data_IF_966751167888
#
_entry.id   IF_966751167888
#
_cell.length_a   1.000
_cell.length_b   1.000
_cell.length_c   1.000
_cell.angle_alpha   90.00
_cell.angle_beta   90.00
_cell.angle_gamma   90.00
#
_symmetry.space_group_name_H-M   'P 1'
#
loop_
_entity.id
_entity.type
_entity.pdbx_description
1 polymer ?
#
# COMPACT_ATOMS: atom_id res chain seq x y z
N UNK A 1 9.35 -14.38 15.83
CA UNK A 1 10.04 -14.11 14.33
C UNK A 1 9.36 -13.09 13.83
N UNK A 2 10.33 -11.97 13.66
CA UNK A 2 9.92 -10.70 12.37
C UNK A 2 9.77 -11.00 11.20
N UNK A 3 8.32 -11.28 10.57
CA UNK A 3 8.03 -11.20 9.60
C UNK A 3 8.02 -10.16 8.64
N UNK A 4 9.41 -10.61 7.71
CA UNK A 4 10.05 -9.08 6.83
C UNK A 4 8.50 -9.24 5.93
N UNK A 5 7.73 -8.47 6.07
CA UNK A 5 6.69 -8.42 5.11
C UNK A 5 6.96 -7.33 4.15
N UNK A 6 7.26 -7.05 2.75
CA UNK A 6 7.34 -6.22 2.08
C UNK A 6 6.32 -4.84 2.10
N UNK A 7 4.77 -5.17 2.57
CA UNK A 7 4.15 -4.13 3.00
C UNK A 7 3.92 -4.47 4.62
N UNK A 8 3.54 -3.19 5.22
CA UNK A 8 3.68 -3.39 6.96
C UNK A 8 2.14 -2.45 6.65
N UNK A 9 1.59 -2.89 7.04
CA UNK A 9 0.13 -2.20 7.15
C UNK A 9 -0.06 -1.56 8.31
N UNK A 10 0.62 -1.83 9.43
CA UNK A 10 0.59 -0.47 10.68
C UNK A 10 1.62 1.10 9.85
N UNK A 11 2.81 0.88 9.27
CA UNK A 11 3.06 1.83 8.81
C UNK A 11 2.51 2.44 7.68
N UNK A 12 1.75 2.15 6.88
CA UNK A 12 0.48 2.21 5.62
C UNK A 12 -0.35 3.16 7.04
N UNK A 13 -0.58 2.67 7.76
CA UNK A 13 -1.88 3.26 8.89
C UNK A 13 -1.07 4.26 9.44
N UNK A 14 0.24 4.70 9.85
CA UNK A 14 0.72 5.75 10.14
C UNK A 14 1.21 6.89 9.02
N UNK A 15 0.94 6.50 8.03
CA UNK A 15 1.37 7.69 6.77
C UNK A 15 -0.13 7.80 6.42
N UNK A 16 -0.87 7.01 6.46
CA UNK A 16 -2.49 7.52 6.41
C UNK A 16 -3.03 8.60 7.36
N UNK A 17 -2.63 8.40 8.64
CA UNK A 17 -3.09 9.22 9.36
C UNK A 17 -2.19 10.70 9.81
N UNK A 18 -0.74 10.59 9.30
CA UNK A 18 0.04 11.41 9.01
C UNK A 18 -0.48 12.49 8.09
N UNK A 19 -1.04 11.85 6.62
CA UNK A 19 -1.37 12.67 5.74
C UNK A 19 -3.05 13.02 6.20
N UNK A 20 -3.74 12.56 7.05
CA UNK A 20 -4.89 13.29 7.62
C UNK A 20 -5.03 14.46 8.18
N UNK A 21 -3.54 14.05 9.53
CA UNK A 21 -3.67 15.35 10.35
C UNK A 21 -2.99 16.52 9.67
N UNK A 22 -1.94 16.75 8.35
CA UNK A 22 -1.27 17.61 7.57
C UNK A 22 -2.29 18.36 6.81
N UNK A 23 -3.73 17.42 6.54
CA UNK A 23 -4.61 18.16 5.18
C UNK A 23 -6.01 18.37 6.57
N UNK A 24 -5.99 18.63 7.82
CA UNK A 24 -6.93 18.53 8.26
C UNK A 24 -8.16 17.98 7.97
N UNK A 25 -7.93 16.64 7.69
CA UNK A 25 -8.92 15.18 7.55
C UNK A 25 -9.20 14.78 8.63
N UNK A 26 -10.30 14.53 9.25
CA UNK A 26 -10.63 13.33 9.89
C UNK A 26 -10.15 11.69 9.63
N UNK A 27 -9.61 10.86 10.53
CA UNK A 27 -9.06 9.79 10.08
C UNK A 27 -10.68 9.02 10.23
N UNK A 28 -10.90 8.32 9.16
CA UNK A 28 -11.74 6.88 8.89
C UNK A 28 -11.02 5.68 8.88
N UNK A 29 -11.55 4.70 9.86
CA UNK A 29 -10.96 3.33 9.40
C UNK A 29 -11.62 2.77 8.18
N UNK A 30 -12.86 2.97 8.01
CA UNK A 30 -13.80 2.57 6.87
C UNK A 30 -13.01 3.55 5.78
N UNK A 31 -12.35 4.40 5.38
CA UNK A 31 -11.74 4.79 4.22
C UNK A 31 -10.08 4.37 4.55
N UNK A 32 -9.65 3.99 5.93
CA UNK A 32 -8.32 3.66 5.49
C UNK A 32 -8.38 2.04 4.67
N UNK A 33 -9.12 1.41 5.40
CA UNK A 33 -9.66 0.28 4.53
C UNK A 33 -9.76 0.39 2.98
N UNK A 34 -10.68 1.29 2.29
CA UNK A 34 -11.17 1.52 1.14
C UNK A 34 -9.48 2.08 0.29
N UNK A 35 -8.62 2.38 0.96
CA UNK A 35 -7.29 2.68 0.62
C UNK A 35 -6.68 1.54 0.42
N UNK A 36 -6.42 0.43 1.43
CA UNK A 36 -5.85 -0.56 1.56
C UNK A 36 -6.14 -1.39 0.15
N UNK A 37 -7.42 -1.67 0.05
CA UNK A 37 -7.94 -2.47 -1.01
C UNK A 37 -7.63 -1.38 -2.46
N UNK A 38 -7.78 -0.12 -2.83
CA UNK A 38 -6.94 0.90 -3.84
C UNK A 38 -5.74 0.44 -4.29
N UNK A 39 -4.89 0.50 -3.16
CA UNK A 39 -3.10 -0.34 -3.37
C UNK A 39 -3.25 -1.91 -3.38
N UNK A 40 -3.87 -2.46 -3.29
CA UNK A 40 -3.70 -3.96 -3.57
C UNK A 40 -4.00 -4.21 -5.03
N UNK A 41 -4.77 -3.39 -5.80
CA UNK A 41 -4.94 -3.48 -6.82
C UNK A 41 -3.56 -3.03 -7.79
N UNK A 42 -3.45 -2.00 -7.08
CA UNK A 42 -1.87 -1.40 -7.57
C UNK A 42 -0.82 -2.14 -7.86
N UNK A 43 -0.83 -2.60 -6.22
CA UNK A 43 0.55 -3.58 -5.99
C UNK A 43 0.61 -5.09 -7.21
N UNK A 44 -0.68 -5.31 -6.72
CA UNK A 44 -0.37 -6.59 -8.45
C UNK A 44 -0.32 -6.54 -9.46
N UNK A 45 -0.49 -5.44 -9.67
CA UNK A 45 -0.53 -5.13 -11.83
C UNK A 45 1.00 -4.48 -12.03
N UNK A 46 1.44 -4.14 -10.90
CA UNK A 46 2.99 -3.67 -10.39
C UNK A 46 3.76 -4.94 -10.78
N UNK A 47 3.76 -5.56 -9.81
CA UNK A 47 4.09 -7.12 -9.67
C UNK A 47 3.86 -7.88 -10.74
N UNK A 48 2.80 -7.80 -11.52
CA UNK A 48 2.42 -8.51 -12.77
C UNK A 48 3.51 -7.75 -14.01
N UNK A 49 3.21 -6.46 -13.98
CA UNK A 49 4.06 -5.11 -14.82
C UNK A 49 5.46 -6.43 -14.40
N UNK A 50 6.05 -6.25 -13.19
CA UNK A 50 8.07 -6.23 -13.46
C UNK A 50 8.04 -7.87 -13.71
N UNK A 51 6.97 -8.65 -13.32
CA UNK A 51 7.41 -10.03 -13.57
C UNK A 51 7.55 -10.52 -14.91
N UNK A 52 6.89 -9.74 -16.35
CA UNK A 52 6.49 -10.10 -17.62
C UNK A 52 7.97 -9.35 -17.57
N UNK A 53 8.72 -7.83 -17.28
CA UNK A 53 9.96 -7.34 -17.15
C UNK A 53 10.70 -8.53 -17.27
N UNK A 54 10.87 -8.69 -15.96
CA UNK A 54 11.68 -9.59 -15.41
C UNK A 54 12.33 -11.12 -15.99
N UNK A 55 11.51 -11.58 -16.51
CA UNK A 55 11.31 -12.42 -17.81
C UNK A 55 11.71 -11.92 -19.03
N UNK A 56 11.35 -11.19 -19.34
CA UNK A 56 11.57 -10.53 -20.91
C UNK A 56 12.85 -10.00 -21.20
N UNK A 57 13.46 -9.61 -20.20
CA UNK A 57 14.90 -8.64 -20.62
C UNK A 57 16.15 -9.76 -20.83
N UNK A 58 15.64 -11.08 -21.62
CA UNK A 58 16.86 -12.02 -22.29
C UNK A 58 16.84 -11.98 -23.46
#
# INVERSE_FOLDING_TARGET
MKNNTIINISEAKKLFKEYCEENKIEFSEDKFEQFLNFLEIDFYDWVKQNLKHFYTQK
#
